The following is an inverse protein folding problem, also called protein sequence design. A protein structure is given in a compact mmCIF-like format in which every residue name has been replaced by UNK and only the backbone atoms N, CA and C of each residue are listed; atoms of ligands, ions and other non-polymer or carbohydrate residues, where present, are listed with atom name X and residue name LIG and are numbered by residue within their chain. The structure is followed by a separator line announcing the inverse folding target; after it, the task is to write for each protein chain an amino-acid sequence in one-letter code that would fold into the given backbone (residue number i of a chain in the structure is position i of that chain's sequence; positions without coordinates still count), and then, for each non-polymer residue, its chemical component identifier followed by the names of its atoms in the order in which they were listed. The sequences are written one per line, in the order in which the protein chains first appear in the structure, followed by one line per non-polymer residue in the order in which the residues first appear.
data_IF_290692639919
#
_entry.id   IF_290692639919
#
_cell.length_a   1.000
_cell.length_b   1.000
_cell.length_c   1.000
_cell.angle_alpha   90.00
_cell.angle_beta   90.00
_cell.angle_gamma   90.00
#
_symmetry.space_group_name_H-M   'P 1'
#
loop_
_entity.id
_entity.type
_entity.pdbx_description
1 polymer ?
#
# COMPACT_ATOMS: atom_id res chain seq x y z
N UNK A 1 18.13 -9.27 11.37
CA UNK A 1 18.73 -10.40 13.09
C UNK A 1 18.58 -9.70 13.48
N UNK A 2 17.39 -10.25 15.08
CA UNK A 2 17.63 -9.63 15.78
C UNK A 2 18.94 -10.14 16.97
N UNK A 3 19.34 -9.10 17.41
CA UNK A 3 20.69 -9.03 18.70
C UNK A 3 20.33 -9.00 20.08
N UNK A 4 19.84 -9.29 20.72
CA UNK A 4 19.77 -8.87 22.50
C UNK A 4 18.87 -7.55 22.19
N UNK A 5 17.97 -7.39 21.26
CA UNK A 5 16.82 -6.60 21.97
C UNK A 5 17.04 -5.41 20.34
N UNK A 6 18.29 -5.62 19.68
CA UNK A 6 18.74 -4.77 18.63
C UNK A 6 18.40 -5.37 17.16
N UNK A 7 18.60 -4.69 16.05
CA UNK A 7 18.52 -5.25 14.41
C UNK A 7 20.14 -4.51 13.89
N UNK A 8 20.29 -5.76 13.80
CA UNK A 8 21.71 -6.09 13.62
C UNK A 8 21.76 -5.53 11.72
N UNK A 9 22.22 -4.52 11.50
CA UNK A 9 21.68 -4.48 10.01
C UNK A 9 23.45 -4.63 8.84
N UNK A 10 24.53 -4.34 9.88
CA UNK A 10 25.66 -4.49 8.92
C UNK A 10 26.90 -5.28 9.81
N UNK A 11 28.01 -5.25 9.26
CA UNK A 11 29.70 -5.67 9.86
C UNK A 11 30.39 -4.68 9.09
N UNK A 12 31.02 -3.92 9.98
CA UNK A 12 32.45 -3.55 9.38
C UNK A 12 33.69 -4.13 10.13
N UNK A 13 34.35 -3.41 10.85
CA UNK A 13 34.97 -4.00 12.12
C UNK A 13 34.44 -4.54 13.27
N UNK A 14 33.18 -3.53 13.42
CA UNK A 14 32.36 -4.13 14.23
C UNK A 14 30.63 -3.76 13.85
N UNK A 15 29.76 -4.30 14.55
CA UNK A 15 28.51 -4.90 14.17
C UNK A 15 27.57 -3.30 14.22
N UNK A 16 27.22 -3.35 13.55
CA UNK A 16 26.23 -1.84 13.20
C UNK A 16 24.86 -2.48 13.94
N UNK A 17 24.13 -1.81 14.72
CA UNK A 17 22.92 -2.00 14.91
C UNK A 17 22.21 -0.37 14.81
N UNK A 18 20.60 -1.20 14.34
CA UNK A 18 19.65 -0.17 14.82
C UNK A 18 18.91 -0.20 15.83
N UNK A 19 18.27 1.09 16.69
CA UNK A 19 17.95 0.78 18.18
C UNK A 19 16.47 0.72 17.68
N UNK A 20 15.82 -0.86 18.11
CA UNK A 20 14.19 -0.18 17.74
C UNK A 20 13.28 0.65 17.85
N UNK A 21 13.24 1.42 19.35
CA UNK A 21 13.12 2.56 19.73
C UNK A 21 13.51 3.62 18.83
N UNK A 22 14.17 3.66 17.68
CA UNK A 22 14.74 4.78 16.99
C UNK A 22 13.94 4.41 15.47
N UNK A 23 13.81 3.50 15.22
CA UNK A 23 13.41 3.14 14.11
C UNK A 23 12.04 3.66 13.39
N UNK A 24 11.07 4.74 14.41
CA UNK A 24 9.88 5.44 14.09
C UNK A 24 10.46 6.51 13.32
N UNK A 25 11.81 6.49 12.38
CA UNK A 25 12.51 7.31 11.43
C UNK A 25 12.40 7.03 9.96
N UNK A 26 12.57 8.18 9.01
CA UNK A 26 12.45 7.33 7.43
C UNK A 26 14.39 7.22 8.03
N UNK A 27 14.14 6.01 6.14
CA UNK A 27 15.37 5.28 6.51
C UNK A 27 15.97 5.31 4.68
N UNK A 28 16.59 5.15 4.26
CA UNK A 28 17.67 5.19 3.02
C UNK A 28 18.39 4.76 2.46
N UNK A 29 17.91 2.98 1.92
CA UNK A 29 18.98 1.91 1.24
C UNK A 29 19.13 2.34 -0.27
N UNK A 30 20.43 2.61 -0.03
CA UNK A 30 21.09 2.98 -1.49
C UNK A 30 22.53 1.83 -1.93
N UNK A 31 22.10 1.84 -3.40
CA UNK A 31 23.49 1.04 -3.73
C UNK A 31 22.66 0.66 -5.23
N UNK A 32 24.12 0.01 -5.91
CA UNK A 32 23.97 -0.59 -7.40
C UNK A 32 23.53 -1.73 -7.49
N UNK A 33 22.52 -2.14 -8.39
CA UNK A 33 22.14 -3.35 -8.71
C UNK A 33 23.03 -4.55 -8.31
N UNK A 34 22.45 -5.56 -7.71
CA UNK A 34 23.44 -6.70 -7.02
C UNK A 34 24.26 -6.48 -5.64
N UNK A 35 24.12 -5.31 -5.07
CA UNK A 35 24.70 -4.80 -3.73
C UNK A 35 23.77 -5.47 -2.53
N UNK A 36 22.65 -5.63 -2.77
CA UNK A 36 22.14 -6.60 -1.96
C UNK A 36 20.89 -5.76 -0.95
N UNK A 37 20.65 -4.28 -1.44
CA UNK A 37 19.41 -3.90 -1.09
C UNK A 37 18.17 -4.19 -1.05
N UNK A 38 17.97 -5.19 -1.71
CA UNK A 38 16.79 -6.03 -1.43
C UNK A 38 16.99 -6.78 -0.13
N UNK A 39 18.30 -7.57 -0.39
CA UNK A 39 18.42 -8.46 1.19
C UNK A 39 18.29 -7.80 2.55
N UNK A 40 18.72 -6.68 2.57
CA UNK A 40 19.00 -5.44 3.37
C UNK A 40 17.14 -5.10 4.04
N UNK A 41 16.67 -4.73 2.81
CA UNK A 41 15.14 -4.87 3.44
C UNK A 41 14.21 -6.18 3.94
N UNK A 42 14.77 -7.38 3.04
CA UNK A 42 14.22 -8.58 3.77
C UNK A 42 14.89 -8.94 5.30
N UNK A 43 16.08 -8.71 5.68
CA UNK A 43 16.49 -8.50 7.08
C UNK A 43 15.58 -7.43 8.01
N UNK A 44 15.79 -6.49 7.49
CA UNK A 44 14.78 -5.30 8.04
C UNK A 44 13.67 -5.93 8.41
N UNK A 45 12.85 -6.24 7.52
CA UNK A 45 11.19 -6.68 7.59
C UNK A 45 11.65 -8.60 8.55
N UNK A 46 12.26 -9.10 8.47
CA UNK A 46 11.96 -10.35 9.39
C UNK A 46 12.50 -9.81 10.99
N UNK A 47 13.43 -9.09 11.05
CA UNK A 47 14.18 -8.80 12.35
C UNK A 47 12.81 -7.69 12.82
N UNK A 48 12.11 -6.91 12.59
CA UNK A 48 11.04 -6.37 12.94
C UNK A 48 9.48 -7.28 13.20
N UNK A 49 9.34 -7.97 12.42
CA UNK A 49 8.30 -9.19 12.66
C UNK A 49 8.63 -9.70 13.95
N UNK A 50 10.09 -10.25 13.90
CA UNK A 50 10.58 -10.96 15.01
C UNK A 50 10.85 -10.18 16.55
N UNK A 51 10.44 -8.65 16.35
CA UNK A 51 10.18 -8.13 17.67
C UNK A 51 8.58 -7.77 18.00
N UNK A 52 8.07 -7.96 16.95
CA UNK A 52 6.29 -7.92 17.05
C UNK A 52 6.11 -6.73 16.34
N UNK A 53 6.97 -6.36 15.43
CA UNK A 53 6.31 -5.09 14.41
C UNK A 53 5.68 -5.77 13.17
N UNK A 54 4.90 -5.37 13.20
CA UNK A 54 4.09 -5.77 11.62
C UNK A 54 4.82 -4.63 10.61
N UNK A 55 5.14 -5.72 9.43
CA UNK A 55 5.44 -4.68 8.11
C UNK A 55 4.33 -4.81 7.17
N UNK A 56 5.11 -3.20 6.21
CA UNK A 56 4.65 -3.83 5.00
C UNK A 56 5.25 -3.15 3.94
N UNK A 57 5.30 -3.75 2.84
CA UNK A 57 6.24 -4.08 1.55
C UNK A 57 5.47 -4.16 0.37
N UNK A 58 5.97 -2.94 -0.47
CA UNK A 58 5.48 -3.23 -1.63
C UNK A 58 6.32 -3.45 -2.59
N UNK A 59 6.36 -4.57 -2.89
CA UNK A 59 7.28 -5.75 -4.55
C UNK A 59 6.94 -5.66 -5.69
N UNK A 60 7.94 -4.46 -6.20
CA UNK A 60 7.51 -3.92 -7.60
C UNK A 60 8.01 -4.78 -8.16
N UNK A 61 9.09 -5.58 -8.27
CA UNK A 61 10.00 -6.42 -8.58
C UNK A 61 9.69 -8.17 -8.85
N UNK A 62 8.48 -8.61 -8.04
CA UNK A 62 7.84 -9.91 -7.05
C UNK A 62 9.00 -10.68 -6.54
N UNK A 63 10.00 -9.87 -6.33
CA UNK A 63 11.78 -10.96 -5.47
C UNK A 63 11.70 -11.00 -3.90
N UNK A 64 9.98 -10.64 -3.53
CA UNK A 64 9.77 -10.72 -2.11
C UNK A 64 9.13 -11.79 -1.73
N UNK A 65 8.22 -12.63 -3.12
CA UNK A 65 7.35 -13.84 -2.86
C UNK A 65 8.32 -14.90 -1.92
N UNK A 66 9.36 -14.77 -2.27
CA UNK A 66 10.08 -15.85 -1.10
C UNK A 66 10.12 -15.71 0.38
N UNK A 67 9.77 -14.67 1.27
CA UNK A 67 9.86 -14.60 2.34
C UNK A 67 9.17 -15.36 2.93
N UNK A 68 8.12 -15.90 2.06
CA UNK A 68 6.53 -16.76 2.97
C UNK A 68 7.45 -18.59 3.51
N UNK A 69 8.96 -18.42 3.07
CA UNK A 69 9.47 -20.16 3.45
C UNK A 69 10.73 -20.30 3.86
N UNK A 70 10.98 -21.08 4.66
CA UNK A 70 12.62 -20.49 4.69
C UNK A 70 13.39 -20.86 3.66
N UNK A 71 14.52 -20.09 4.28
CA UNK A 71 15.60 -20.39 3.29
C UNK A 71 16.47 -21.53 2.61
N UNK A 72 17.09 -21.54 1.70
CA UNK A 72 17.83 -22.84 1.72
C UNK A 72 19.20 -23.04 1.58
N UNK A 73 20.27 -23.72 2.49
CA UNK A 73 21.18 -23.93 2.49
C UNK A 73 22.04 -23.41 0.87
N UNK A 74 23.46 -22.77 0.41
CA UNK A 74 24.21 -22.77 -0.45
C UNK A 74 25.34 -22.09 -0.13
N UNK A 75 26.24 -22.34 -0.74
CA UNK A 75 27.86 -22.38 -0.83
C UNK A 75 27.95 -20.62 -0.75
N UNK A 76 27.17 -19.94 -0.75
CA UNK A 76 26.95 -18.65 -0.94
C UNK A 76 26.62 -17.70 0.51
N UNK A 77 25.72 -18.55 1.02
CA UNK A 77 25.34 -18.20 2.10
C UNK A 77 26.18 -18.63 3.46
N UNK A 78 26.73 -19.61 3.17
CA UNK A 78 27.75 -19.87 4.34
C UNK A 78 29.15 -19.21 4.12
N UNK A 79 29.83 -19.07 2.84
CA UNK A 79 30.58 -18.05 3.23
C UNK A 79 29.81 -16.51 3.62
N UNK A 80 29.11 -16.07 3.55
CA UNK A 80 28.23 -14.62 4.23
C UNK A 80 28.49 -15.41 5.49
N UNK A 81 27.90 -16.37 5.99
CA UNK A 81 27.56 -16.71 7.46
C UNK A 81 28.97 -16.55 8.03
N UNK A 82 29.75 -17.20 7.69
CA UNK A 82 31.39 -17.48 7.96
C UNK A 82 31.99 -16.13 7.94
N UNK A 83 31.78 -14.80 7.12
CA UNK A 83 32.45 -13.65 6.98
C UNK A 83 31.50 -12.73 8.10
N UNK A 84 30.66 -12.75 8.29
CA UNK A 84 29.87 -12.48 9.10
C UNK A 84 30.07 -12.64 10.66
N UNK A 85 30.48 -13.57 11.04
CA UNK A 85 30.73 -14.53 11.96
C UNK A 85 29.46 -14.51 12.66
N UNK A 86 28.18 -15.28 11.92
CA UNK A 86 26.91 -15.81 12.70
C UNK A 86 26.98 -16.89 13.70
N UNK A 87 26.79 -16.94 14.55
CA UNK A 87 27.48 -18.39 14.85
C UNK A 87 25.64 -19.06 15.39
N UNK A 88 24.54 -18.53 15.30
CA UNK A 88 23.38 -18.97 15.35
C UNK A 88 22.24 -18.95 14.02
N UNK A 89 23.09 -19.12 13.47
CA UNK A 89 22.24 -18.83 12.00
C UNK A 89 20.87 -20.06 11.88
N UNK A 90 19.96 -19.76 11.84
CA UNK A 90 18.98 -20.96 11.12
C UNK A 90 18.33 -19.99 10.10
N UNK A 91 17.78 -21.08 9.07
CA UNK A 91 16.72 -20.61 8.25
C UNK A 91 15.37 -21.00 8.99
N UNK A 92 14.59 -19.99 8.77
CA UNK A 92 13.37 -19.69 9.36
C UNK A 92 12.18 -19.12 8.68
N UNK A 93 10.96 -19.50 8.98
CA UNK A 93 9.83 -19.01 7.57
C UNK A 93 9.24 -18.03 8.98
N UNK A 94 8.87 -16.67 8.28
CA UNK A 94 8.47 -15.68 8.93
C UNK A 94 6.77 -15.56 8.40
N UNK A 95 5.54 -14.94 9.53
CA UNK A 95 4.07 -15.09 8.99
C UNK A 95 4.16 -13.79 8.20
N UNK A 96 3.77 -14.16 7.03
CA UNK A 96 4.13 -13.59 5.64
C UNK A 96 2.27 -13.79 4.98
N UNK A 97 1.62 -12.50 4.83
CA UNK A 97 0.61 -12.18 3.76
C UNK A 97 1.12 -11.67 2.71
N UNK A 98 0.25 -12.54 1.52
CA UNK A 98 0.24 -11.16 -0.11
C UNK A 98 -1.14 -10.84 -0.37
N UNK A 99 -0.78 -9.48 -0.87
CA UNK A 99 -1.78 -8.53 -1.22
C UNK A 99 -2.01 -8.39 -2.69
N UNK A 100 -2.84 -7.61 -3.15
CA UNK A 100 -2.76 -7.75 -4.60
C UNK A 100 -4.45 -6.69 -5.42
N UNK A 101 -3.91 -5.80 -5.55
CA UNK A 101 -5.22 -5.13 -6.32
C UNK A 101 -5.98 -6.00 -6.79
N UNK A 102 -5.55 -7.13 -8.01
CA UNK A 102 -6.09 -7.46 -8.61
C UNK A 102 -6.30 -8.97 -8.60
N UNK A 103 -6.19 -9.33 -7.41
CA UNK A 103 -6.85 -10.45 -6.75
C UNK A 103 -6.04 -12.11 -7.29
N UNK A 104 -4.93 -11.70 -8.13
CA UNK A 104 -4.23 -12.63 -9.06
C UNK A 104 -3.24 -13.30 -8.03
N UNK A 105 -2.59 -12.95 -7.43
CA UNK A 105 -1.38 -12.93 -6.34
C UNK A 105 -1.24 -12.70 -4.95
N UNK A 106 -2.09 -12.44 -4.22
CA UNK A 106 -2.24 -12.41 -2.91
C UNK A 106 -3.80 -12.01 -2.72
N UNK A 107 -4.30 -11.70 -1.52
CA UNK A 107 -5.63 -10.96 -0.57
C UNK A 107 -5.87 -9.95 -1.57
N UNK A 108 -7.63 -9.73 -1.87
CA UNK A 108 -7.56 -8.62 -2.96
C UNK A 108 -7.24 -7.10 -1.54
N UNK A 109 -6.82 -6.14 -2.25
CA UNK A 109 -6.98 -4.74 -1.20
C UNK A 109 -8.11 -4.32 -1.87
N UNK A 110 -8.80 -3.75 -0.92
CA UNK A 110 -10.15 -2.59 -2.06
C UNK A 110 -10.45 -1.61 -0.95
N UNK A 111 -10.63 -0.79 -1.23
CA UNK A 111 -11.36 0.95 -0.49
C UNK A 111 -12.68 1.02 -0.88
N UNK A 112 -13.46 2.04 0.17
CA UNK A 112 -14.93 2.25 -0.86
C UNK A 112 -14.27 3.78 -1.23
N UNK A 113 -15.17 4.36 -2.11
CA UNK A 113 -14.97 5.95 -2.53
C UNK A 113 -15.12 6.62 -1.43
N UNK A 114 -16.27 6.07 -0.55
CA UNK A 114 -16.51 7.16 0.49
C UNK A 114 -15.49 6.95 1.54
N UNK A 115 -14.64 5.85 1.55
CA UNK A 115 -13.18 6.03 2.87
C UNK A 115 -12.41 6.50 2.20
N UNK A 116 -12.11 6.47 0.78
CA UNK A 116 -10.85 7.30 0.13
C UNK A 116 -11.01 8.88 0.18
N UNK A 117 -12.22 9.37 0.18
CA UNK A 117 -12.70 10.38 0.00
C UNK A 117 -12.36 11.58 -0.91
N UNK A 118 -12.80 12.64 -1.43
CA UNK A 118 -12.78 13.12 -2.47
C UNK A 118 -11.29 14.23 -2.76
N UNK A 119 -10.89 13.93 -1.51
CA UNK A 119 -9.50 14.68 -1.36
C UNK A 119 -7.75 13.82 -2.31
N UNK A 120 -8.25 12.62 -1.87
CA UNK A 120 -6.96 11.60 -2.51
C UNK A 120 -7.66 11.26 -3.45
N UNK A 121 -9.47 11.11 -3.82
CA UNK A 121 -9.31 11.11 -5.24
C UNK A 121 -9.08 12.33 -6.41
N UNK A 122 -9.23 13.25 -5.45
CA UNK A 122 -8.88 14.33 -6.81
C UNK A 122 -6.97 14.60 -7.15
N UNK A 123 -6.65 14.07 -6.30
CA UNK A 123 -5.23 13.84 -6.20
C UNK A 123 -5.26 12.15 -7.18
N UNK A 124 -5.57 11.04 -7.33
CA UNK A 124 -5.87 10.02 -7.99
C UNK A 124 -5.91 10.36 -9.51
N UNK A 125 -7.03 11.05 -9.74
CA UNK A 125 -7.66 11.55 -10.69
C UNK A 125 -6.69 12.64 -11.30
N UNK A 126 -5.75 13.23 -10.85
CA UNK A 126 -5.04 14.47 -11.66
C UNK A 126 -6.21 15.60 -11.93
N UNK A 127 -7.25 16.03 -10.88
CA UNK A 127 -8.06 17.08 -10.74
C UNK A 127 -7.09 18.28 -10.81
N UNK A 128 -7.97 19.31 -11.28
CA UNK A 128 -7.43 20.94 -11.24
C UNK A 128 -8.57 21.13 -10.00
N UNK A 129 -7.93 22.48 -9.59
CA UNK A 129 -8.29 22.71 -7.89
C UNK A 129 -9.90 23.07 -8.15
N UNK A 130 -10.33 23.58 -9.54
CA UNK A 130 -11.93 23.59 -9.34
C UNK A 130 -12.61 22.32 -9.23
N UNK A 131 -11.93 21.98 -10.53
CA UNK A 131 -12.53 20.28 -10.19
C UNK A 131 -12.67 19.40 -9.16
N UNK A 132 -11.79 19.83 -8.15
CA UNK A 132 -11.29 19.09 -7.10
C UNK A 132 -12.50 19.73 -5.76
N UNK A 133 -12.73 21.13 -6.27
CA UNK A 133 -13.72 21.58 -5.04
C UNK A 133 -15.38 20.88 -5.66
N UNK A 134 -15.39 20.82 -6.96
CA UNK A 134 -16.70 20.27 -7.26
C UNK A 134 -16.87 18.91 -7.37
N UNK A 135 -15.94 17.81 -7.31
CA UNK A 135 -15.99 16.99 -6.82
C UNK A 135 -16.45 16.85 -4.99
N UNK A 136 -15.68 17.81 -4.19
CA UNK A 136 -15.96 18.17 -2.58
C UNK A 136 -17.61 18.35 -2.65
N UNK A 137 -18.26 19.17 -3.19
CA UNK A 137 -19.54 19.43 -3.50
C UNK A 137 -20.47 17.96 -3.87
N UNK A 138 -20.14 16.94 -4.80
CA UNK A 138 -20.83 15.91 -5.07
C UNK A 138 -20.72 14.71 -3.83
N UNK A 139 -19.53 15.04 -2.96
CA UNK A 139 -19.57 14.08 -1.93
C UNK A 139 -20.41 14.55 -0.33
N UNK A 140 -20.45 16.27 -0.38
CA UNK A 140 -21.15 16.99 0.43
C UNK A 140 -22.46 16.18 -0.12
N UNK A 141 -23.02 16.41 -0.88
CA UNK A 141 -24.37 15.85 -1.27
C UNK A 141 -24.48 14.54 -0.92
N UNK A 142 -23.68 14.09 -1.52
CA UNK A 142 -23.96 12.49 -1.14
C UNK A 142 -24.09 12.21 0.45
N UNK A 143 -23.54 12.70 1.31
CA UNK A 143 -23.51 12.73 2.79
C UNK A 143 -24.30 13.27 3.33
N UNK A 144 -24.87 14.18 2.96
CA UNK A 144 -26.47 15.02 3.54
C UNK A 144 -27.52 14.00 2.89
N UNK A 145 -27.18 13.50 1.63
CA UNK A 145 -28.51 12.67 1.34
C UNK A 145 -28.55 11.14 1.97
N UNK A 146 -27.26 10.70 2.78
CA UNK A 146 -26.89 9.60 3.70
C UNK A 146 -26.79 8.94 2.24
N UNK A 147 -25.83 8.97 1.04
CA UNK A 147 -25.78 8.06 0.54
C UNK A 147 -24.18 7.62 0.12
N UNK A 148 -24.13 6.27 0.38
CA UNK A 148 -22.89 5.74 0.45
C UNK A 148 -22.14 5.47 -0.82
N UNK A 149 -21.00 6.34 -1.43
CA UNK A 149 -20.37 5.70 -2.60
C UNK A 149 -19.32 4.75 -2.19
N UNK A 150 -19.83 3.33 -2.54
CA UNK A 150 -19.02 2.42 -2.49
C UNK A 150 -18.07 1.69 -3.60
N UNK A 151 -18.79 1.92 -4.66
CA UNK A 151 -17.33 2.01 -5.47
C UNK A 151 -17.66 2.54 -6.66
N UNK A 152 -16.78 2.37 -8.00
CA UNK A 152 -16.87 3.75 -9.16
C UNK A 152 -18.19 3.92 -9.72
N UNK A 153 -18.78 3.30 -10.11
CA UNK A 153 -20.12 3.15 -10.30
C UNK A 153 -21.30 3.95 -9.60
N UNK A 154 -21.19 3.63 -8.41
CA UNK A 154 -21.87 5.03 -7.75
C UNK A 154 -21.22 6.12 -7.66
N UNK A 155 -20.35 6.27 -7.65
CA UNK A 155 -19.66 7.66 -7.94
C UNK A 155 -19.95 8.21 -9.56
N UNK A 156 -20.24 7.57 -10.36
CA UNK A 156 -20.42 7.92 -11.63
C UNK A 156 -21.90 8.32 -11.58
N UNK A 157 -23.00 7.31 -10.84
CA UNK A 157 -24.30 7.63 -10.86
C UNK A 157 -24.85 8.92 -9.69
N UNK A 158 -23.70 9.12 -9.05
CA UNK A 158 -24.01 10.34 -8.31
C UNK A 158 -23.29 11.32 -9.20
N UNK A 159 -23.17 11.67 -9.84
CA UNK A 159 -22.02 12.73 -10.28
C UNK A 159 -23.04 13.14 -11.78
N UNK A 160 -23.34 11.83 -12.45
CA UNK A 160 -25.25 12.07 -13.75
C UNK A 160 -25.89 12.39 -12.64
N UNK A 161 -26.25 12.45 -11.13
CA UNK A 161 -27.03 13.03 -10.37
C UNK A 161 -27.02 14.25 -10.50
N UNK A 162 -26.16 14.68 -9.80
CA UNK A 162 -26.05 16.12 -9.62
C UNK A 162 -25.66 16.37 -11.05
N UNK A 163 -25.48 16.18 -11.66
CA UNK A 163 -25.33 16.88 -13.34
C UNK A 163 -27.17 17.19 -13.86
N UNK A 164 -27.54 16.19 -13.97
CA UNK A 164 -29.12 16.49 -13.67
C UNK A 164 -30.06 17.50 -12.99
N UNK A 165 -29.54 17.73 -11.90
CA UNK A 165 -30.36 18.57 -10.48
C UNK A 165 -29.34 20.03 -10.66
N UNK A 166 -28.39 20.07 -11.62
CA UNK A 166 -27.28 20.96 -10.82
C UNK A 166 -28.36 22.24 -10.39
N UNK A 167 -29.26 22.67 -11.42
CA UNK A 167 -29.83 23.94 -11.07
C UNK A 167 -30.17 23.82 -9.62
N UNK A 168 -30.92 22.89 -8.91
CA UNK A 168 -31.07 22.98 -7.54
C UNK A 168 -29.81 23.08 -6.56
N UNK A 169 -28.99 21.52 -6.93
CA UNK A 169 -28.09 22.04 -6.07
C UNK A 169 -27.10 23.04 -5.91
N UNK A 170 -26.63 24.10 -6.98
CA UNK A 170 -26.25 25.01 -7.33
C UNK A 170 -26.72 26.09 -6.65
N UNK A 171 -27.75 26.38 -6.37
CA UNK A 171 -28.87 27.38 -5.29
C UNK A 171 -28.09 27.20 -4.01
N UNK A 172 -27.98 25.79 -3.56
CA UNK A 172 -27.61 25.30 -1.89
C UNK A 172 -26.26 25.16 -2.11
N UNK A 173 -25.65 24.36 -2.99
CA UNK A 173 -23.88 24.34 -2.85
C UNK A 173 -23.08 24.85 -3.51
N UNK A 174 -23.71 26.33 -4.00
CA UNK A 174 -22.48 27.16 -5.06
C UNK A 174 -22.70 26.25 -6.25
N UNK A 175 -22.23 26.86 -7.21
CA UNK A 175 -21.95 26.97 -8.70
C UNK A 175 -21.46 25.41 -9.05
N UNK A 176 -21.72 24.80 -9.85
CA UNK A 176 -21.50 23.41 -10.60
C UNK A 176 -21.25 23.71 -12.00
N UNK A 177 -20.12 23.81 -12.23
CA UNK A 177 -20.15 23.60 -14.09
C UNK A 177 -20.24 22.75 -14.74
N UNK A 178 -21.17 22.40 -16.06
CA UNK A 178 -20.79 21.04 -16.33
C UNK A 178 -19.69 20.50 -16.70
N UNK A 179 -18.93 21.15 -17.24
CA UNK A 179 -17.49 21.19 -17.79
C UNK A 179 -16.80 20.54 -16.96
N UNK A 180 -16.81 21.09 -15.40
CA UNK A 180 -16.21 20.09 -14.03
C UNK A 180 -16.46 18.99 -14.46
N UNK A 181 -18.45 18.70 -13.97
CA UNK A 181 -18.78 17.31 -14.40
C UNK A 181 -18.68 16.37 -14.99
N UNK A 182 -18.20 16.74 -16.11
CA UNK A 182 -17.50 16.22 -17.87
C UNK A 182 -16.04 15.62 -17.22
N UNK A 183 -15.28 16.50 -16.93
CA UNK A 183 -13.80 16.59 -16.83
C UNK A 183 -13.94 15.67 -15.59
N UNK A 184 -14.08 15.46 -14.62
CA UNK A 184 -14.52 14.27 -13.50
C UNK A 184 -15.03 13.38 -13.97
N UNK A 185 -15.95 13.30 -14.28
CA UNK A 185 -16.78 11.48 -15.67
C UNK A 185 -15.13 11.01 -16.46
N UNK A 186 -14.65 12.05 -17.21
CA UNK A 186 -13.53 11.44 -18.16
C UNK A 186 -12.56 11.04 -17.15
N UNK A 187 -11.78 11.70 -16.68
CA UNK A 187 -10.89 10.84 -15.29
C UNK A 187 -11.21 9.81 -14.89
N UNK A 188 -12.37 9.72 -13.84
CA UNK A 188 -13.18 8.56 -13.18
C UNK A 188 -13.06 7.05 -14.39
N UNK A 189 -13.83 7.44 -15.49
CA UNK A 189 -13.44 6.64 -16.84
C UNK A 189 -12.11 5.92 -16.78
N UNK A 190 -10.58 7.05 -16.65
CA UNK A 190 -9.79 6.48 -17.32
C UNK A 190 -9.12 5.59 -15.92
N UNK A 191 -9.24 6.04 -15.01
CA UNK A 191 -9.09 5.48 -13.08
C UNK A 191 -9.87 3.98 -13.42
N UNK A 192 -11.40 3.66 -14.03
CA UNK A 192 -11.89 2.81 -14.02
C UNK A 192 -11.04 1.35 -14.93
N UNK A 193 -10.23 2.10 -15.53
CA UNK A 193 -10.01 1.35 -16.62
C UNK A 193 -8.50 1.04 -16.33
N UNK A 194 -7.99 1.64 -15.70
CA UNK A 194 -6.49 1.88 -15.34
C UNK A 194 -6.59 0.37 -13.67
N UNK A 195 -7.92 0.07 -13.67
CA UNK A 195 -8.05 -1.22 -12.55
C UNK A 195 -8.50 -0.49 -11.20
N UNK A 196 -9.22 0.83 -11.47
CA UNK A 196 -9.95 1.31 -10.29
C UNK A 196 -11.59 0.11 -9.89
N UNK A 197 -11.50 -0.75 -10.94
CA UNK A 197 -12.92 -1.47 -11.01
C UNK A 197 -12.66 -2.39 -9.78
N UNK A 198 -11.80 -3.01 -9.59
CA UNK A 198 -10.68 -3.75 -9.00
C UNK A 198 -10.96 -3.35 -8.01
N UNK A 199 -9.84 -2.03 -7.22
CA UNK A 199 -9.53 -1.44 -6.46
C UNK A 199 -10.86 -1.12 -5.44
N UNK A 200 -11.90 0.00 -6.23
CA UNK A 200 -12.97 0.57 -5.63
C UNK A 200 -14.14 -0.55 -5.30
N UNK A 201 -14.23 -0.93 -3.96
CA UNK A 201 -15.09 -1.42 -4.11
C UNK A 201 -15.17 -2.82 -2.54
N UNK A 202 -16.23 -3.39 -2.26
CA UNK A 202 -16.03 -4.24 -1.02
C UNK A 202 -15.40 -5.71 -0.98
N UNK A 203 -15.38 -6.28 0.16
CA UNK A 203 -14.91 -5.83 1.13
C UNK A 203 -13.58 -4.76 1.09
N UNK A 204 -13.47 -3.98 1.91
CA UNK A 204 -12.73 -2.88 2.03
C UNK A 204 -12.04 -3.44 3.34
N UNK A 205 -10.61 -3.24 3.28
CA UNK A 205 -9.40 -3.43 4.04
C UNK A 205 -9.65 -2.79 5.31
N UNK A 206 -9.42 -3.26 6.38
CA UNK A 206 -9.46 -3.08 7.63
C UNK A 206 -7.64 -2.81 7.77
N UNK A 207 -7.32 -1.62 8.09
CA UNK A 207 -6.30 -1.24 8.41
C UNK A 207 -5.28 -2.08 9.72
N UNK A 208 -6.03 -2.42 10.63
CA UNK A 208 -6.01 -3.09 11.61
C UNK A 208 -5.25 -4.56 11.16
N UNK A 209 -5.80 -5.37 9.71
CA UNK A 209 -5.24 -6.41 9.38
C UNK A 209 -3.94 -6.41 8.75
N UNK A 210 -3.55 -5.45 8.98
CA UNK A 210 -1.99 -5.35 8.46
C UNK A 210 -1.65 -5.48 9.84
N UNK A 211 -1.65 -4.92 10.87
CA UNK A 211 -1.63 -4.80 12.18
C UNK A 211 -1.10 -5.72 12.90
N UNK A 212 -1.55 -7.00 12.17
CA UNK A 212 -1.86 -7.95 13.20
C UNK A 212 -0.46 -8.79 13.55
N UNK A 213 -0.24 -9.97 14.44
CA UNK A 213 0.57 -10.69 15.03
C UNK A 213 0.18 -12.15 14.84
N UNK A 214 1.30 -13.25 14.59
CA UNK A 214 1.15 -14.15 14.76
C UNK A 214 0.53 -15.05 16.44
N UNK A 215 0.46 -16.32 17.04
CA UNK A 215 0.52 -17.09 17.92
C UNK A 215 1.59 -16.60 18.41
N UNK A 216 2.80 -16.68 18.06
CA UNK A 216 4.30 -16.33 18.88
C UNK A 216 4.51 -15.04 18.83
N UNK A 217 3.39 -14.04 18.97
CA UNK A 217 4.28 -12.79 18.54
C UNK A 217 4.71 -12.01 17.76
N UNK A 218 4.74 -12.63 16.59
CA UNK A 218 5.53 -12.26 15.48
C UNK A 218 4.78 -11.26 14.60
N UNK A 219 5.41 -10.14 14.21
CA UNK A 219 4.27 -9.48 13.13
C UNK A 219 4.48 -9.75 12.11
N UNK A 220 3.22 -9.48 11.14
CA UNK A 220 2.63 -10.05 10.13
C UNK A 220 3.75 -9.62 8.88
N UNK A 221 4.53 -9.91 7.66
CA UNK A 221 5.33 -9.27 6.96
C UNK A 221 4.13 -9.47 5.51
N UNK A 222 3.51 -7.95 5.66
CA UNK A 222 2.71 -7.93 4.61
C UNK A 222 3.23 -7.44 3.18
N UNK A 223 2.86 -8.16 2.19
CA UNK A 223 3.58 -7.48 1.22
C UNK A 223 2.70 -7.41 -0.05
N UNK A 224 2.20 -6.08 -0.47
CA UNK A 224 1.78 -5.95 -1.69
C UNK A 224 2.44 -6.04 -2.82
N UNK A 225 1.77 -7.18 -3.72
CA UNK A 225 2.44 -7.77 -5.47
C UNK A 225 1.95 -5.89 -5.92
N UNK A 226 3.12 -5.32 -6.63
CA UNK A 226 3.50 -4.24 -7.16
C UNK A 226 3.02 -4.03 -8.75
N UNK A 227 3.88 -5.53 -9.15
CA UNK A 227 4.77 -5.87 -10.30
C UNK A 227 3.60 -5.08 -11.82
N UNK A 228 2.23 -5.40 -11.53
CA UNK A 228 1.45 -4.67 -12.35
C UNK A 228 1.20 -3.83 -12.22
N UNK A 229 0.97 -2.92 -11.02
CA UNK A 229 0.56 -1.71 -10.60
C UNK A 229 1.61 -0.59 -10.61
N UNK A 230 2.49 -1.13 -10.96
CA UNK A 230 3.76 -0.45 -11.58
C UNK A 230 3.42 0.64 -12.99
N UNK A 231 2.45 -0.52 -13.63
CA UNK A 231 2.67 -0.14 -14.94
C UNK A 231 0.95 0.32 -15.38
N UNK A 232 0.17 0.94 -14.14
CA UNK A 232 -0.98 1.76 -13.77
C UNK A 232 -0.66 2.68 -13.14
N UNK A 233 -0.07 4.10 -13.89
CA UNK A 233 0.70 5.09 -12.99
C UNK A 233 -0.57 5.38 -12.19
N UNK A 234 -1.82 6.05 -12.07
CA UNK A 234 -2.96 6.36 -11.56
C UNK A 234 -2.71 5.49 -10.63
N UNK A 235 -3.14 4.37 -10.37
CA UNK A 235 -3.12 3.68 -8.94
C UNK A 235 -1.73 3.24 -8.26
N UNK A 236 -0.44 3.35 -8.65
CA UNK A 236 1.12 3.27 -8.66
C UNK A 236 1.27 4.85 -7.53
#
# INVERSE_FOLDING_TARGET
MELNGKIWLAKSDEKVFLEPKMANRHGFIAGASGTGKTITLKVLAESFSQLGVPVFLADIKGDLAGMCKAGVHSESMEKRINKLGIEDWRYRVFPTRFWDIYGEYGHPVRTTVSEMGPMLLSRLMDLSDVQSDVLNLVFKIADDKELLLIDIKDLKAMLRYVGENRAEFSAEYGNMSAQSLGAIQRSLITLEDEGGAEFFGEPAIDIRDWMQRDEQGRGYINVLHSVKLVQDPTLY
#
